data_IF_748836104980
#
_entry.id   IF_748836104980
#
_cell.length_a   1.000
_cell.length_b   1.000
_cell.length_c   1.000
_cell.angle_alpha   90.00
_cell.angle_beta   90.00
_cell.angle_gamma   90.00
#
_symmetry.space_group_name_H-M   'P 1'
#
loop_
_entity.id
_entity.type
_entity.pdbx_description
1 polymer ?
#
# COMPACT_ATOMS: atom_id res chain seq x y z
N UNK A 1 -6.05 -0.54 -2.39
CA UNK A 1 -5.72 0.76 -2.48
C UNK A 1 -4.95 0.70 -2.76
N UNK A 2 -4.68 2.52 -3.06
CA UNK A 2 -3.35 2.84 -3.96
C UNK A 2 -3.08 3.81 -3.46
N UNK A 3 -1.55 4.03 -2.97
CA UNK A 3 -1.49 5.11 -2.47
C UNK A 3 0.09 5.86 -4.04
N UNK A 4 -0.38 6.75 -3.66
CA UNK A 4 -0.10 8.13 -4.80
C UNK A 4 -1.41 8.42 -5.82
N UNK A 5 -2.31 8.19 -4.97
CA UNK A 5 -3.38 8.09 -5.75
C UNK A 5 -3.60 9.44 -6.85
N UNK A 6 -3.53 10.84 -6.67
CA UNK A 6 -3.45 11.50 -7.63
C UNK A 6 -2.52 11.49 -8.82
N UNK A 7 -1.04 11.14 -8.68
CA UNK A 7 -0.25 10.63 -9.68
C UNK A 7 -0.60 9.29 -10.55
N UNK A 8 -1.47 8.31 -10.15
CA UNK A 8 -1.89 7.76 -10.41
C UNK A 8 -3.07 7.64 -11.72
N UNK A 9 -3.78 8.70 -11.11
CA UNK A 9 -4.68 8.93 -11.99
C UNK A 9 -4.58 10.21 -13.19
N UNK A 10 -4.27 11.02 -12.77
CA UNK A 10 -3.55 11.90 -13.42
C UNK A 10 -2.42 11.73 -14.60
N UNK A 11 -1.64 11.32 -13.60
CA UNK A 11 -0.02 11.03 -15.22
C UNK A 11 0.23 9.08 -15.93
N UNK A 12 -0.40 8.45 -15.08
CA UNK A 12 -0.91 7.17 -15.15
C UNK A 12 -2.18 6.10 -16.34
N UNK A 13 -3.11 7.82 -16.17
CA UNK A 13 -4.59 7.16 -15.90
C UNK A 13 -4.96 5.74 -15.42
N UNK A 14 -4.55 5.06 -14.29
CA UNK A 14 -4.53 3.65 -14.40
C UNK A 14 -6.15 3.74 -14.15
N UNK A 15 -7.42 4.60 -13.86
CA UNK A 15 -8.29 4.19 -14.17
C UNK A 15 -9.20 3.16 -15.38
N UNK A 16 -8.47 4.30 -16.43
CA UNK A 16 -8.70 3.51 -17.73
C UNK A 16 -7.70 2.23 -18.07
N UNK A 17 -6.59 1.81 -17.17
CA UNK A 17 -6.19 0.51 -17.43
C UNK A 17 -6.73 -0.36 -16.95
N UNK A 18 -7.57 -0.05 -15.92
CA UNK A 18 -8.52 -1.09 -14.92
C UNK A 18 -9.79 -1.24 -15.53
N UNK A 19 -10.38 -0.03 -16.06
CA UNK A 19 -11.67 -0.23 -16.65
C UNK A 19 -11.10 -0.83 -17.94
N UNK A 20 -10.28 -1.01 -18.90
CA UNK A 20 -10.45 -1.76 -19.71
C UNK A 20 -9.58 -3.30 -19.69
N UNK A 21 -9.34 -3.54 -18.63
CA UNK A 21 -8.64 -5.14 -18.16
C UNK A 21 -10.66 -6.08 -17.51
N UNK A 22 -10.61 -4.84 -16.42
CA UNK A 22 -12.14 -5.22 -16.53
C UNK A 22 -12.82 -5.66 -17.74
N UNK A 23 -12.96 -4.88 -18.55
CA UNK A 23 -14.17 -4.94 -19.85
C UNK A 23 -13.77 -6.14 -20.37
N UNK A 24 -12.45 -6.39 -20.73
CA UNK A 24 -12.15 -7.78 -21.74
C UNK A 24 -12.11 -9.23 -20.62
N UNK A 25 -12.40 -9.08 -19.15
CA UNK A 25 -12.61 -10.04 -18.04
C UNK A 25 -11.33 -10.25 -18.15
N UNK A 26 -10.08 -9.48 -17.62
CA UNK A 26 -8.93 -9.88 -17.09
C UNK A 26 -8.84 -9.35 -15.63
N UNK A 27 -9.37 -8.45 -15.28
CA UNK A 27 -9.76 -8.82 -13.82
C UNK A 27 -11.25 -8.49 -13.38
N UNK A 28 -11.56 -9.40 -12.20
CA UNK A 28 -13.13 -8.77 -12.04
C UNK A 28 -13.69 -7.70 -11.96
N UNK A 29 -14.50 -6.97 -11.68
CA UNK A 29 -15.08 -5.95 -11.06
C UNK A 29 -14.30 -5.85 -9.39
N UNK A 30 -13.79 -4.42 -9.60
CA UNK A 30 -13.14 -4.25 -8.00
C UNK A 30 -13.58 -2.59 -7.65
N UNK A 31 -13.41 -2.55 -6.28
CA UNK A 31 -13.56 -0.99 -5.77
C UNK A 31 -11.70 -0.74 -5.75
N UNK A 32 -11.50 0.13 -6.19
CA UNK A 32 -10.06 1.09 -5.76
C UNK A 32 -10.18 2.14 -5.07
N UNK A 33 -9.36 2.36 -4.20
CA UNK A 33 -9.08 3.69 -3.33
C UNK A 33 -8.15 4.30 -3.34
N UNK A 34 -8.30 5.47 -3.92
CA UNK A 34 -7.11 5.90 -4.06
C UNK A 34 -6.65 7.06 -3.16
N UNK A 35 -5.57 6.94 -2.58
CA UNK A 35 -4.94 7.69 -1.38
C UNK A 35 -4.23 8.30 -1.96
N UNK A 36 -4.59 9.78 -2.03
CA UNK A 36 -3.75 11.25 -2.32
C UNK A 36 -2.05 10.96 -1.29
N UNK A 37 -1.13 11.82 -1.75
CA UNK A 37 -0.22 12.01 -0.54
C UNK A 37 -0.25 13.97 -0.69
N UNK A 38 -1.34 14.13 -1.47
CA UNK A 38 -1.11 15.88 -1.90
C UNK A 38 -0.06 16.84 -1.81
N UNK A 39 1.17 16.19 -1.56
CA UNK A 39 2.71 16.61 -2.22
C UNK A 39 3.57 16.19 -1.78
N UNK A 40 4.83 16.37 -2.08
CA UNK A 40 6.18 15.33 -1.80
C UNK A 40 6.31 15.59 -0.60
N UNK A 41 6.13 16.95 0.49
CA UNK A 41 7.18 16.69 1.65
C UNK A 41 6.06 15.94 2.60
N UNK A 42 4.65 15.99 2.64
CA UNK A 42 3.82 14.82 3.15
C UNK A 42 4.02 13.45 3.05
N UNK A 43 4.39 13.47 1.80
CA UNK A 43 4.42 11.94 0.94
C UNK A 43 5.79 11.37 1.93
N UNK A 44 6.83 12.09 1.63
CA UNK A 44 8.36 11.99 2.27
C UNK A 44 7.99 11.80 3.79
N UNK A 45 6.80 12.32 4.41
CA UNK A 45 6.27 12.46 5.91
C UNK A 45 6.03 11.13 6.30
N UNK A 46 4.42 11.11 5.62
CA UNK A 46 3.40 9.82 5.60
C UNK A 46 3.99 8.07 4.87
N UNK A 47 4.18 8.24 4.32
CA UNK A 47 4.32 6.96 3.57
C UNK A 47 5.91 6.07 3.92
N UNK A 48 6.69 6.89 4.52
CA UNK A 48 8.09 5.63 5.23
C UNK A 48 7.61 5.52 6.43
N UNK A 49 7.87 4.21 6.57
CA UNK A 49 7.45 3.40 7.99
C UNK A 49 6.84 4.10 8.89
N UNK A 50 5.98 4.78 9.03
CA UNK A 50 5.28 5.74 10.03
C UNK A 50 4.22 5.31 10.57
N UNK A 51 4.26 5.23 12.07
CA UNK A 51 3.10 4.64 12.79
C UNK A 51 1.55 5.68 12.98
N UNK A 52 1.61 6.59 12.90
CA UNK A 52 0.28 7.54 13.01
C UNK A 52 -0.83 7.24 11.39
N UNK A 53 -0.25 7.17 10.49
CA UNK A 53 -0.58 7.13 9.29
C UNK A 53 -0.70 5.18 8.53
N UNK A 54 0.39 4.25 9.61
CA UNK A 54 -0.46 3.12 9.80
C UNK A 54 -2.06 2.88 10.83
N UNK A 55 -2.01 3.62 11.60
CA UNK A 55 -2.98 3.48 12.23
C UNK A 55 -4.55 4.32 11.69
N UNK A 56 -4.24 5.70 10.94
CA UNK A 56 -5.13 5.89 10.19
C UNK A 56 -5.78 5.17 9.62
N UNK A 57 -5.03 4.42 8.41
CA UNK A 57 -5.40 3.29 7.53
C UNK A 57 -6.11 2.28 8.21
N UNK A 58 -5.72 2.11 9.57
CA UNK A 58 -6.36 0.99 9.97
C UNK A 58 -7.61 1.31 10.96
N UNK A 59 -7.75 2.22 11.88
CA UNK A 59 -8.87 2.67 12.73
C UNK A 59 -9.78 4.13 12.04
N UNK A 60 -9.58 4.69 11.38
CA UNK A 60 -9.94 5.39 10.43
C UNK A 60 -10.47 5.24 8.89
N UNK A 61 -9.68 5.20 8.30
CA UNK A 61 -9.83 5.14 6.96
C UNK A 61 -10.93 3.67 6.85
N UNK A 62 -10.46 2.15 7.06
CA UNK A 62 -11.33 1.34 6.96
C UNK A 62 -12.72 1.50 7.53
N UNK A 63 -13.04 2.15 9.01
CA UNK A 63 -14.09 2.31 9.62
C UNK A 63 -15.36 3.56 8.73
N UNK A 64 -14.22 4.36 7.77
CA UNK A 64 -15.08 5.93 7.28
C UNK A 64 -15.54 4.60 6.11
N UNK A 65 -14.87 3.77 5.14
CA UNK A 65 -15.01 3.29 3.79
C UNK A 65 -16.07 2.29 3.95
N UNK A 66 -16.13 1.66 5.52
CA UNK A 66 -17.26 0.76 5.95
C UNK A 66 -18.80 1.63 6.16
N UNK A 67 -18.80 2.72 6.27
CA UNK A 67 -19.79 4.00 6.52
C UNK A 67 -20.31 3.98 4.86
N UNK A 68 -19.59 4.17 3.93
CA UNK A 68 -20.02 4.23 2.33
C UNK A 68 -19.97 3.13 1.73
N UNK A 69 -20.50 2.16 2.89
CA UNK A 69 -20.35 1.15 2.00
C UNK A 69 -20.04 -0.26 1.41
N UNK A 70 -18.52 0.57 1.35
CA UNK A 70 -17.39 -0.67 0.90
C UNK A 70 -16.64 -1.14 1.55
N UNK A 71 -17.06 -2.60 2.28
CA UNK A 71 -16.68 -3.59 3.16
C UNK A 71 -15.25 -4.29 2.54
N UNK A 72 -14.49 -4.53 3.27
CA UNK A 72 -12.99 -4.68 3.19
C UNK A 72 -12.97 -6.05 3.60
N UNK A 73 -12.52 -7.08 2.94
CA UNK A 73 -11.95 -8.57 3.72
C UNK A 73 -10.39 -8.12 3.52
N UNK A 74 -9.38 -8.84 4.44
CA UNK A 74 -7.96 -8.72 4.43
C UNK A 74 -7.63 -9.77 3.26
N UNK A 75 -8.40 -10.76 3.22
CA UNK A 75 -7.78 -11.65 2.01
C UNK A 75 -8.26 -11.06 0.34
N UNK A 76 -9.18 -9.83 0.58
CA UNK A 76 -9.43 -9.19 -0.73
C UNK A 76 -9.05 -7.90 -1.06
N UNK A 77 -8.03 -7.51 0.06
CA UNK A 77 -7.48 -6.05 0.08
C UNK A 77 -6.21 -6.12 -0.53
N UNK A 78 -5.87 -5.26 -1.30
CA UNK A 78 -4.89 -5.69 -1.50
C UNK A 78 -4.32 -3.84 -1.60
N UNK A 79 -2.89 -3.87 -0.41
CA UNK A 79 -1.87 -2.48 -0.22
C UNK A 79 -1.28 -2.63 -1.39
N UNK A 80 -1.54 -1.43 -2.38
CA UNK A 80 -0.46 -0.79 -3.60
C UNK A 80 -0.33 0.39 -3.62
N UNK A 81 1.29 0.45 -4.35
CA UNK A 81 2.13 2.15 -4.43
C UNK A 81 3.29 1.36 -5.19
N UNK A 82 4.53 2.37 -5.42
CA UNK A 82 5.25 2.47 -5.85
C UNK A 82 6.17 3.29 -5.04
N UNK A 83 8.09 2.67 -4.87
CA UNK A 83 8.67 3.51 -4.20
C UNK A 83 8.31 3.61 -2.25
N UNK A 84 7.98 4.63 -1.83
CA UNK A 84 7.64 4.55 -0.60
C UNK A 84 5.86 4.62 -0.23
N UNK A 85 5.29 4.54 -1.15
CA UNK A 85 4.04 3.86 -1.64
C UNK A 85 4.23 1.77 -1.07
N UNK A 86 5.09 1.47 -2.54
CA UNK A 86 5.53 0.15 -1.75
C UNK A 86 6.04 -0.03 -0.30
N UNK A 87 7.18 0.98 -0.02
CA UNK A 87 7.23 0.82 1.54
C UNK A 87 6.45 0.60 2.21
N UNK A 88 5.26 1.82 2.43
CA UNK A 88 4.30 2.03 3.08
C UNK A 88 3.35 0.68 3.17
N UNK A 89 2.86 0.06 1.78
CA UNK A 89 2.01 -0.83 1.66
C UNK A 89 2.66 -2.41 2.60
N UNK A 90 3.73 -2.22 2.93
CA UNK A 90 4.38 -3.42 3.11
C UNK A 90 4.39 -3.04 5.12
N UNK A 91 4.90 -1.83 5.61
CA UNK A 91 4.71 -1.07 6.99
C UNK A 91 3.72 -1.49 7.27
N UNK A 92 2.34 -0.58 6.94
CA UNK A 92 0.35 -1.42 6.83
C UNK A 92 0.16 -2.71 7.21
N UNK A 93 0.67 -3.93 6.50
CA UNK A 93 0.05 -4.62 6.26
C UNK A 93 1.36 -5.62 7.74
N UNK A 94 1.95 -4.86 7.66
CA UNK A 94 3.24 -5.63 8.73
C UNK A 94 2.36 -5.29 10.20
N UNK A 95 2.17 -3.97 10.55
CA UNK A 95 1.57 -4.03 11.80
C UNK A 95 0.15 -3.67 11.80
N UNK A 96 -0.76 -3.79 10.84
CA UNK A 96 -2.20 -4.57 11.08
C UNK A 96 -2.68 -5.59 9.99
N UNK A 97 -1.91 -7.12 10.15
CA UNK A 97 -2.16 -8.12 9.67
C UNK A 97 -3.22 -8.93 9.08
N UNK A 98 -3.95 -8.33 10.39
CA UNK A 98 -5.43 -8.54 11.06
C UNK A 98 -6.44 -8.38 9.50
N UNK A 99 -6.25 -6.97 9.37
CA UNK A 99 -6.69 -6.29 8.39
C UNK A 99 -6.34 -6.01 7.30
N UNK A 100 -5.10 -5.70 6.93
CA UNK A 100 -4.57 -5.58 5.43
C UNK A 100 -3.90 -6.93 5.06
N UNK A 101 -4.15 -7.94 3.95
CA UNK A 101 -3.42 -9.28 3.86
C UNK A 101 -2.87 -9.39 2.71
N UNK A 102 -2.81 -8.20 1.79
CA UNK A 102 -2.29 -8.56 0.53
C UNK A 102 -1.25 -7.21 0.43
N UNK A 103 -0.33 -7.06 -0.29
CA UNK A 103 0.80 -6.05 -0.52
C UNK A 103 0.85 -6.11 -2.16
N UNK A 104 1.20 -4.95 -2.90
CA UNK A 104 1.70 -5.16 -4.26
C UNK A 104 2.40 -4.41 -4.44
N UNK A 105 3.67 -4.17 -4.30
CA UNK A 105 5.07 -3.09 -3.81
C UNK A 105 5.80 -3.07 -4.78
N UNK A 106 5.72 -2.21 -5.83
CA UNK A 106 6.43 -1.62 -7.08
C UNK A 106 7.78 -0.78 -6.87
N UNK A 107 8.72 -1.50 -7.12
CA UNK A 107 9.80 -1.10 -6.73
C UNK A 107 10.10 -0.10 -4.99
N UNK A 108 9.35 -1.02 -4.45
CA UNK A 108 9.43 -0.58 -2.44
C UNK A 108 10.89 -0.06 -2.26
N UNK A 109 10.92 1.38 -1.44
CA UNK A 109 12.36 1.92 -0.71
C UNK A 109 12.60 0.91 -0.11
N UNK A 110 12.68 -0.13 0.19
CA UNK A 110 13.13 -1.04 0.90
C UNK A 110 14.42 -0.62 1.76
N UNK A 111 15.21 0.36 0.64
CA UNK A 111 16.76 0.61 1.27
C UNK A 111 16.25 1.54 2.19
N UNK A 112 15.28 2.22 2.64
CA UNK A 112 15.00 3.12 3.60
C UNK A 112 15.12 2.51 5.14
N UNK A 113 15.55 3.63 6.13
CA UNK A 113 15.65 3.76 7.67
C UNK A 113 15.30 4.59 8.60
N UNK A 114 15.11 4.14 9.51
CA UNK A 114 14.80 5.68 10.23
C UNK A 114 16.32 6.39 10.69
N UNK A 115 16.21 7.28 10.98
CA UNK A 115 17.96 8.13 11.21
C UNK A 115 18.29 7.44 12.37
N UNK A 116 19.52 6.72 12.41
CA UNK A 116 20.83 6.26 13.04
C UNK A 116 20.28 4.61 13.01
N UNK A 117 19.60 3.87 12.29
CA UNK A 117 19.30 2.54 11.68
C UNK A 117 19.94 2.25 10.68
N UNK A 118 20.15 1.33 10.28
CA UNK A 118 20.73 0.67 9.33
C UNK A 118 19.64 0.81 8.09
N UNK A 119 19.97 0.56 6.73
CA UNK A 119 19.56 0.33 5.46
C UNK A 119 18.29 -1.01 5.66
N UNK A 120 17.35 -1.03 5.57
CA UNK A 120 16.30 -2.33 5.17
C UNK A 120 15.91 -2.63 6.32
N UNK A 121 15.61 -0.99 7.26
CA UNK A 121 15.02 -1.62 8.27
C UNK A 121 14.03 -1.86 8.61
N UNK A 122 12.94 -2.20 7.60
CA UNK A 122 11.48 -2.68 7.23
C UNK A 122 11.50 -4.42 6.78
N UNK A 123 12.42 -4.79 6.25
CA UNK A 123 13.36 -6.00 5.73
C UNK A 123 13.47 -6.81 7.06
N UNK A 124 14.01 -6.16 8.04
CA UNK A 124 14.19 -6.53 9.74
C UNK A 124 13.07 -6.95 10.71
N UNK A 125 12.37 -5.87 10.29
CA UNK A 125 11.28 -6.07 11.28
C UNK A 125 10.19 -7.16 10.65
N UNK A 126 10.34 -7.58 9.64
CA UNK A 126 9.58 -8.48 8.78
C UNK A 126 10.55 -9.77 9.58
N UNK A 127 11.81 -10.05 9.16
CA UNK A 127 12.43 -11.04 9.99
C UNK A 127 12.38 -11.29 11.08
N UNK A 128 11.72 -10.40 11.76
CA UNK A 128 11.73 -10.55 13.51
C UNK A 128 10.31 -10.72 14.01
N UNK A 129 9.43 -10.53 12.78
CA UNK A 129 7.80 -10.56 13.19
C UNK A 129 7.37 -11.94 13.24
N UNK A 130 6.41 -12.84 13.84
CA UNK A 130 5.45 -13.40 13.50
C UNK A 130 5.25 -13.75 12.40
N UNK A 131 5.53 -14.51 11.59
CA UNK A 131 5.11 -15.25 9.81
C UNK A 131 3.20 -15.13 9.84
N UNK A 132 3.14 -14.00 9.00
CA UNK A 132 1.24 -13.87 9.14
C UNK A 132 1.37 -14.28 7.47
N UNK A 133 0.23 -14.88 7.39
CA UNK A 133 0.10 -15.23 5.68
C UNK A 133 0.04 -14.10 4.99
N UNK A 134 0.54 -12.88 4.91
CA UNK A 134 0.57 -11.77 3.98
C UNK A 134 1.28 -12.15 2.78
N UNK A 135 0.26 -12.59 1.64
CA UNK A 135 1.36 -12.45 -0.03
C UNK A 135 1.82 -11.05 0.26
N UNK A 136 3.56 -11.17 -0.39
CA UNK A 136 3.84 -9.75 -0.45
C UNK A 136 4.48 -10.12 -2.15
N UNK A 137 3.61 -9.63 -3.23
CA UNK A 137 4.36 -9.24 -4.56
C UNK A 137 5.43 -8.03 -4.36
N UNK A 138 6.58 -8.49 -4.64
CA UNK A 138 7.65 -7.09 -5.14
C UNK A 138 7.66 -7.39 -6.56
N UNK A 139 7.58 -6.18 -6.97
CA UNK A 139 7.85 -6.30 -8.25
C UNK A 139 8.67 -4.73 -8.68
N UNK A 140 10.24 -4.98 -8.89
CA UNK A 140 10.81 -4.30 -9.51
C UNK A 140 11.52 -4.42 -10.85
N UNK A 141 12.64 -3.55 -11.26
CA UNK A 141 13.66 -4.04 -12.52
C UNK A 141 14.45 -4.83 -12.00
N UNK A 142 14.49 -5.52 -12.61
CA UNK A 142 16.09 -6.69 -12.72
C UNK A 142 17.10 -5.60 -12.26
N UNK A 143 18.24 -6.15 -11.68
CA UNK A 143 19.37 -5.53 -11.14
C UNK A 143 19.69 -5.50 -12.23
#
# INVERSE_FOLDING_TARGET
MLFDGKTYLDDYHIDRVLDGLIARHQLPPINVVFIDTLDHARRAKELPPNPDFADFMAHELLPWLRQQGITTQRQKTVLAGSSYGGLASSWVALRYPRLFGNVLSLSGSYWWAPKDEEASWLTRQYQNSPRYPVPLLVAGWPL
#
